data_IF_554187377117
#
_entry.id   IF_554187377117
#
_cell.length_a   1.000
_cell.length_b   1.000
_cell.length_c   1.000
_cell.angle_alpha   90.00
_cell.angle_beta   90.00
_cell.angle_gamma   90.00
#
_symmetry.space_group_name_H-M   'P 1'
#
loop_
_entity.id
_entity.type
_entity.pdbx_description
1 polymer ?
#
# COMPACT_ATOMS: atom_id res chain seq x y z
N UNK A 1 20.35 -4.42 -11.42
CA UNK A 1 21.59 -3.38 -11.22
C UNK A 1 20.83 -3.19 -9.59
N UNK A 2 21.83 -3.71 -9.00
CA UNK A 2 21.45 -3.78 -7.55
C UNK A 2 22.52 -2.50 -6.52
N UNK A 3 23.23 -1.93 -6.96
CA UNK A 3 23.80 -0.65 -6.14
C UNK A 3 24.94 -0.23 -7.36
N UNK A 4 24.55 1.25 -7.63
CA UNK A 4 25.45 1.69 -8.48
C UNK A 4 26.31 2.67 -7.63
N UNK A 5 26.36 2.62 -6.45
CA UNK A 5 27.40 3.79 -5.58
C UNK A 5 26.31 4.93 -5.27
N UNK A 6 25.32 5.30 -5.86
CA UNK A 6 25.11 7.03 -6.21
C UNK A 6 23.80 6.44 -4.75
N UNK A 7 23.31 5.69 -4.20
CA UNK A 7 22.64 5.93 -2.97
C UNK A 7 23.46 6.12 -1.72
N UNK A 8 24.46 5.73 -1.44
CA UNK A 8 25.57 5.74 -0.61
C UNK A 8 26.59 7.11 0.13
N UNK A 9 26.24 7.93 -1.40
CA UNK A 9 27.05 9.16 -1.47
C UNK A 9 26.02 10.06 -1.22
N UNK A 10 24.26 9.91 -1.40
CA UNK A 10 23.57 10.90 -1.27
C UNK A 10 22.92 10.44 0.18
N UNK A 11 22.46 9.79 0.43
CA UNK A 11 21.53 9.31 1.30
C UNK A 11 22.41 8.75 2.86
N UNK A 12 21.99 8.58 4.08
CA UNK A 12 22.57 7.88 5.18
C UNK A 12 22.85 6.58 5.35
N UNK A 13 21.86 5.56 4.18
CA UNK A 13 21.74 4.50 4.32
C UNK A 13 21.17 4.33 2.47
N UNK A 14 21.61 2.53 2.48
CA UNK A 14 21.12 1.81 1.81
C UNK A 14 19.55 1.30 1.90
N UNK A 15 18.85 1.93 2.34
CA UNK A 15 17.73 0.88 2.83
C UNK A 15 17.03 1.35 1.16
N UNK A 16 16.56 -0.12 0.83
CA UNK A 16 15.76 0.16 -0.25
C UNK A 16 14.46 -1.25 0.03
N UNK A 17 13.42 -0.59 -0.70
CA UNK A 17 11.88 -1.80 -0.29
C UNK A 17 11.45 -2.16 -2.27
N UNK A 18 11.89 -3.42 -2.42
CA UNK A 18 12.03 -3.72 -3.98
C UNK A 18 10.44 -4.21 -3.43
N UNK A 19 9.53 -3.50 -4.87
CA UNK A 19 7.90 -3.68 -5.08
C UNK A 19 7.48 -3.78 -3.60
N UNK A 20 7.44 -3.16 -2.66
CA UNK A 20 6.80 -3.33 -1.13
C UNK A 20 7.05 -4.75 -0.34
N UNK A 21 8.14 -5.74 -1.08
CA UNK A 21 7.62 -7.18 -0.57
C UNK A 21 9.13 -7.56 -0.07
N UNK A 22 10.31 -6.61 -0.79
CA UNK A 22 12.02 -7.51 0.37
C UNK A 22 12.52 -6.17 0.42
N UNK A 23 12.84 -5.84 1.63
CA UNK A 23 13.89 -4.87 1.96
C UNK A 23 15.64 -4.94 2.27
N UNK A 24 16.16 -4.41 1.66
CA UNK A 24 17.85 -4.33 1.46
C UNK A 24 18.10 -3.36 2.22
N UNK A 25 19.40 -3.58 2.65
CA UNK A 25 20.57 -1.94 3.51
C UNK A 25 21.49 -2.19 3.67
N UNK A 26 22.33 -3.21 2.40
CA UNK A 26 23.69 -3.35 2.55
C UNK A 26 24.44 -3.46 0.98
N UNK A 27 23.46 -2.71 0.00
CA UNK A 27 23.74 -2.53 -1.24
C UNK A 27 23.75 -3.93 -2.27
N UNK A 28 23.49 -5.06 -1.63
CA UNK A 28 24.09 -6.09 -1.78
C UNK A 28 22.69 -7.09 -2.63
N UNK A 29 22.54 -8.29 -3.30
CA UNK A 29 21.72 -8.83 -4.11
C UNK A 29 20.78 -9.75 -2.77
N UNK A 30 21.12 -9.27 -1.92
CA UNK A 30 20.78 -10.13 -0.61
C UNK A 30 19.47 -9.18 0.20
N UNK A 31 18.29 -9.80 0.68
CA UNK A 31 17.19 -9.16 1.28
C UNK A 31 17.56 -9.47 2.63
N UNK A 32 17.52 -8.19 3.84
CA UNK A 32 17.86 -8.14 4.89
C UNK A 32 16.59 -8.71 5.53
N UNK A 33 15.44 -8.46 5.35
CA UNK A 33 13.57 -9.29 5.49
C UNK A 33 12.99 -9.21 4.14
N UNK A 34 12.03 -9.85 4.47
CA UNK A 34 10.69 -9.91 3.86
C UNK A 34 9.58 -9.00 4.84
N UNK A 35 9.01 -7.77 3.76
CA UNK A 35 8.43 -6.85 4.21
C UNK A 35 6.81 -7.46 5.40
N UNK A 36 6.45 -8.99 5.09
CA UNK A 36 5.80 -9.20 5.69
C UNK A 36 6.38 -9.46 7.07
N UNK A 37 7.16 -9.83 7.82
CA UNK A 37 7.91 -10.76 8.82
C UNK A 37 8.37 -9.37 9.21
N UNK A 38 8.71 -8.23 8.70
CA UNK A 38 9.17 -6.68 9.59
C UNK A 38 7.77 -6.05 9.91
N UNK A 39 8.38 -5.40 11.39
CA UNK A 39 7.11 -4.19 11.87
C UNK A 39 7.24 -2.83 10.77
N UNK A 40 6.02 -2.90 10.08
CA UNK A 40 6.48 -2.16 8.88
C UNK A 40 6.33 -0.26 9.64
N UNK A 41 5.99 -0.39 11.01
CA UNK A 41 5.54 1.28 11.01
C UNK A 41 6.55 1.44 11.62
N UNK A 42 7.02 0.56 12.75
CA UNK A 42 8.47 0.76 13.26
C UNK A 42 9.49 1.43 12.51
N UNK A 43 9.79 0.88 11.26
CA UNK A 43 10.64 0.66 10.24
C UNK A 43 10.38 2.30 9.53
N UNK A 44 8.93 2.36 8.86
CA UNK A 44 9.22 3.31 8.24
C UNK A 44 9.10 4.37 8.92
N UNK A 45 9.03 4.77 10.11
CA UNK A 45 9.15 6.00 10.89
C UNK A 45 10.83 6.86 11.06
N UNK A 46 11.57 5.08 11.35
CA UNK A 46 12.83 6.16 11.20
C UNK A 46 13.55 6.85 10.03
N UNK A 47 12.81 6.83 9.00
CA UNK A 47 13.24 7.71 7.79
C UNK A 47 12.18 9.20 7.86
N UNK A 48 13.03 10.34 7.36
CA UNK A 48 12.20 11.49 7.29
C UNK A 48 11.58 11.08 6.09
N UNK A 49 12.38 10.68 4.55
CA UNK A 49 11.15 11.15 3.63
C UNK A 49 11.21 9.77 2.91
N UNK A 50 10.70 9.28 2.30
CA UNK A 50 10.33 8.42 1.89
C UNK A 50 9.89 8.14 0.20
N UNK A 51 10.87 7.80 -0.68
CA UNK A 51 10.67 8.60 -2.33
C UNK A 51 10.13 6.73 -2.83
N UNK A 52 8.92 7.05 -3.44
CA UNK A 52 8.14 5.89 -4.39
C UNK A 52 9.02 6.24 -5.92
N UNK A 53 9.38 5.99 -6.51
CA UNK A 53 10.36 5.36 -7.62
C UNK A 53 9.36 3.92 -8.38
N UNK A 54 8.83 4.86 -9.32
CA UNK A 54 8.24 3.81 -10.21
C UNK A 54 7.65 4.03 -11.98
N UNK A 55 8.11 3.61 -12.73
CA UNK A 55 8.11 3.42 -13.94
C UNK A 55 6.58 3.41 -14.65
N UNK A 56 5.63 3.57 -15.60
CA UNK A 56 4.40 3.63 -16.22
C UNK A 56 4.34 2.07 -15.73
N UNK A 57 5.02 1.51 -16.68
CA UNK A 57 4.54 -0.27 -16.42
C UNK A 57 3.76 -0.74 -15.18
N UNK A 58 4.17 -0.27 -13.80
CA UNK A 58 3.63 -0.29 -12.58
C UNK A 58 2.35 0.43 -11.82
N UNK A 59 2.45 1.21 -12.74
CA UNK A 59 1.11 2.46 -12.77
C UNK A 59 -0.21 2.07 -11.73
N UNK A 60 -0.92 0.62 -12.37
CA UNK A 60 -1.96 -0.22 -12.10
C UNK A 60 -1.93 -0.35 -10.89
N UNK A 61 -0.59 -0.71 -9.92
CA UNK A 61 -0.24 -0.82 -8.80
C UNK A 61 0.55 0.39 -8.23
N UNK A 62 0.47 1.29 -8.14
CA UNK A 62 1.27 2.45 -7.50
C UNK A 62 1.88 2.04 -5.98
N UNK A 63 2.89 2.39 -6.06
CA UNK A 63 3.64 1.61 -4.84
C UNK A 63 3.55 0.60 -4.16
N UNK A 64 2.51 -0.53 -4.83
CA UNK A 64 2.99 -1.79 -4.26
C UNK A 64 2.52 -2.40 -3.30
N UNK A 65 1.05 -1.59 -2.90
CA UNK A 65 0.60 -1.65 -1.45
C UNK A 65 1.15 -1.02 -0.63
N UNK A 66 2.28 -0.32 -0.77
CA UNK A 66 2.73 0.70 0.36
C UNK A 66 1.87 1.59 1.18
N UNK A 67 0.76 2.30 0.32
CA UNK A 67 0.01 2.83 0.97
C UNK A 67 -1.01 2.24 2.17
N UNK A 68 -1.94 0.87 1.14
CA UNK A 68 -2.85 0.30 2.16
C UNK A 68 -2.05 -0.04 3.43
N UNK A 69 -0.77 -0.53 3.35
CA UNK A 69 -0.23 -1.00 4.53
C UNK A 69 0.33 0.03 4.94
N UNK A 70 0.62 0.92 4.97
CA UNK A 70 0.68 2.25 5.52
C UNK A 70 -0.42 2.61 6.56
N UNK A 71 -1.70 2.47 5.66
CA UNK A 71 -2.77 3.22 6.00
C UNK A 71 -3.24 1.94 7.26
N UNK A 72 -3.61 1.13 6.90
CA UNK A 72 -3.69 -0.24 7.49
C UNK A 72 -2.75 -0.64 9.26
N UNK A 73 -1.65 0.11 9.37
CA UNK A 73 -0.83 0.46 10.49
C UNK A 73 -0.71 1.62 11.43
N UNK A 74 -1.10 2.54 10.61
CA UNK A 74 -1.23 3.98 10.75
C UNK A 74 -2.75 4.11 11.93
N UNK A 75 -3.90 3.65 11.51
CA UNK A 75 -5.12 3.87 11.23
C UNK A 75 -5.30 5.35 10.52
N UNK A 76 -4.30 5.78 9.88
CA UNK A 76 -4.77 7.47 9.06
C UNK A 76 -6.08 6.74 8.73
N UNK A 77 -6.58 6.47 8.25
CA UNK A 77 -7.98 6.21 7.78
C UNK A 77 -9.24 5.81 9.37
N UNK A 78 -9.45 6.72 10.16
CA UNK A 78 -10.15 6.70 11.23
C UNK A 78 -11.35 5.87 10.54
N UNK A 79 -11.61 5.09 9.19
CA UNK A 79 -12.84 4.80 9.16
C UNK A 79 -13.48 4.20 10.10
N UNK A 80 -14.52 4.94 10.62
CA UNK A 80 -16.19 4.47 11.40
C UNK A 80 -16.51 3.34 11.64
N UNK A 81 -16.61 2.80 12.47
CA UNK A 81 -16.62 0.84 12.48
C UNK A 81 -17.79 0.70 11.65
N UNK A 82 -18.95 1.31 11.16
CA UNK A 82 -20.01 1.03 10.36
C UNK A 82 -19.61 0.72 9.09
N UNK A 83 -18.22 1.76 8.46
CA UNK A 83 -17.72 1.83 7.37
C UNK A 83 -17.11 0.43 7.48
N UNK A 84 -16.15 0.61 8.11
CA UNK A 84 -15.10 -0.85 8.68
C UNK A 84 -16.11 -2.69 8.00
N UNK A 85 -17.40 -2.39 9.01
CA UNK A 85 -18.66 -3.40 8.65
C UNK A 85 -19.15 -3.70 7.58
N UNK A 86 -19.15 -2.48 6.43
CA UNK A 86 -19.75 -2.32 5.15
C UNK A 86 -18.83 -2.79 4.39
N UNK A 87 -17.55 -2.40 4.39
CA UNK A 87 -16.06 -2.79 3.36
C UNK A 87 -16.11 -4.86 3.95
N UNK A 88 -16.63 -5.00 5.21
CA UNK A 88 -16.27 -6.61 5.42
C UNK A 88 -17.55 -7.59 4.63
N UNK A 89 -18.66 -6.67 4.33
CA UNK A 89 -19.79 -7.46 4.09
C UNK A 89 -19.35 -7.39 2.92
N UNK A 90 -18.75 -6.17 2.11
CA UNK A 90 -18.56 -6.47 0.76
C UNK A 90 -17.80 -7.63 0.16
N UNK A 91 -16.89 -7.57 0.98
CA UNK A 91 -15.36 -8.26 1.05
C UNK A 91 -15.96 -9.96 0.75
N UNK A 92 -17.16 -10.26 1.75
CA UNK A 92 -17.57 -11.72 1.75
C UNK A 92 -18.71 -11.56 0.59
N UNK A 93 -19.16 -11.05 -0.40
CA UNK A 93 -20.14 -10.82 -1.21
C UNK A 93 -19.31 -11.20 -2.46
N UNK A 94 -19.05 -12.16 -3.09
CA UNK A 94 -18.34 -12.36 -4.46
C UNK A 94 -18.69 -11.51 -5.36
N UNK A 95 -20.34 -11.76 -5.75
CA UNK A 95 -20.65 -10.63 -6.39
C UNK A 95 -20.49 -9.32 -6.67
N UNK A 96 -20.98 -8.72 -5.53
CA UNK A 96 -20.45 -7.57 -5.48
C UNK A 96 -19.10 -7.10 -5.27
N UNK A 97 -18.32 -7.62 -4.90
CA UNK A 97 -16.22 -7.94 -4.49
C UNK A 97 -16.13 -7.55 -6.51
N UNK A 98 -16.60 -8.57 -7.33
CA UNK A 98 -16.67 -8.65 -8.55
C UNK A 98 -16.83 -6.64 -9.16
N UNK A 99 -18.24 -6.34 -8.87
CA UNK A 99 -18.53 -5.05 -9.40
C UNK A 99 -17.28 -3.91 -8.43
N UNK A 100 -16.71 -4.53 -7.66
CA UNK A 100 -15.77 -3.45 -6.82
C UNK A 100 -14.86 -3.41 -8.00
N UNK A 101 -13.75 -4.42 -7.90
CA UNK A 101 -12.94 -4.39 -8.80
C UNK A 101 -13.48 -3.74 -10.27
N UNK A 102 -14.31 -4.20 -11.34
CA UNK A 102 -15.10 -3.47 -12.27
C UNK A 102 -14.80 -2.38 -12.57
N UNK A 103 -15.20 -1.33 -11.46
CA UNK A 103 -15.32 0.11 -10.59
C UNK A 103 -14.10 0.86 -10.71
N UNK A 104 -13.19 -0.16 -9.56
CA UNK A 104 -11.82 0.30 -9.63
C UNK A 104 -11.19 0.38 -10.79
N UNK A 105 -11.12 -0.68 -11.90
CA UNK A 105 -10.35 -0.35 -13.07
C UNK A 105 -10.87 0.51 -14.35
N UNK A 106 -12.47 0.66 -13.73
CA UNK A 106 -13.21 1.73 -14.75
C UNK A 106 -12.35 3.46 -14.48
N UNK A 107 -12.56 3.25 -13.34
CA UNK A 107 -11.94 4.70 -12.25
C UNK A 107 -10.45 4.82 -12.43
N UNK A 108 -9.46 4.20 -12.40
CA UNK A 108 -8.20 3.74 -12.84
C UNK A 108 -7.84 3.91 -10.95
N UNK A 109 -8.23 3.49 -10.59
CA UNK A 109 -7.77 3.62 -9.00
C UNK A 109 -7.96 2.01 -8.47
N UNK A 110 -7.15 2.10 -7.27
CA UNK A 110 -7.05 0.29 -6.39
C UNK A 110 -8.54 -0.03 -6.08
N UNK A 111 -8.82 -1.38 -5.87
CA UNK A 111 -9.38 -1.70 -5.19
C UNK A 111 -9.88 -1.62 -3.80
N UNK A 112 -8.72 -1.64 -3.50
CA UNK A 112 -9.28 -0.77 -1.29
C UNK A 112 -9.68 0.52 -1.33
N UNK A 113 -8.98 1.00 -2.39
CA UNK A 113 -9.83 2.63 -2.54
C UNK A 113 -11.62 2.97 -2.79
N UNK A 114 -11.36 2.06 -3.69
CA UNK A 114 -13.07 1.61 -4.31
C UNK A 114 -13.83 0.83 -3.43
N UNK A 115 -13.07 0.00 -2.38
CA UNK A 115 -14.40 -0.43 -1.24
C UNK A 115 -14.40 0.88 -0.32
N UNK A 116 -13.57 1.36 0.03
CA UNK A 116 -13.60 2.69 0.68
C UNK A 116 -14.89 3.55 0.48
N UNK A 117 -14.44 3.82 -1.05
CA UNK A 117 -15.47 4.76 -1.37
C UNK A 117 -16.93 4.30 -1.50
N UNK A 118 -17.11 2.57 -1.92
CA UNK A 118 -18.50 2.26 -2.11
C UNK A 118 -19.01 2.09 -0.90
N UNK A 119 -18.23 1.84 0.10
CA UNK A 119 -18.62 1.56 1.82
C UNK A 119 -19.15 3.16 2.53
N UNK A 120 -18.73 4.11 2.11
CA UNK A 120 -19.01 5.17 2.73
C UNK A 120 -19.96 5.79 1.96
N UNK A 121 -20.42 5.58 0.39
CA UNK A 121 -21.77 5.62 -0.37
C UNK A 121 -22.82 4.97 0.07
N UNK A 122 -22.42 3.82 0.25
CA UNK A 122 -23.33 2.79 1.16
C UNK A 122 -24.03 3.55 2.38
N UNK A 123 -23.36 3.55 3.24
CA UNK A 123 -23.23 4.66 5.08
C UNK A 123 -24.12 6.03 4.59
N UNK A 124 -23.87 6.87 3.44
CA UNK A 124 -24.70 7.83 3.32
C UNK A 124 -26.10 7.73 2.81
N UNK A 125 -26.56 6.44 2.72
CA UNK A 125 -27.66 6.08 1.99
C UNK A 125 -28.80 5.70 2.76
N UNK A 126 -27.82 4.89 4.20
CA UNK A 126 -28.60 4.69 5.43
C UNK A 126 -29.18 6.07 6.12
N UNK A 127 -29.23 6.87 6.43
CA UNK A 127 -29.11 8.00 6.91
C UNK A 127 -30.29 8.94 6.38
#
# INVERSE_FOLDING_TARGET
MYYSGIPGNVFNGLNFFYYNSKYFNDGTDKYKAEIKNLDFLEEISKYEYIIILQTDGGLNNFGFGFFNKLLSVTNMVDLSPEVKEIIQNIKNDQNWMMHIEQKAKERGISVDEMLVIDAEYMLSQQQ
#
